data_IF_207947204857
#
_entry.id   IF_207947204857
#
_cell.length_a   1.000
_cell.length_b   1.000
_cell.length_c   1.000
_cell.angle_alpha   90.00
_cell.angle_beta   90.00
_cell.angle_gamma   90.00
#
_symmetry.space_group_name_H-M   'P 1'
#
loop_
_entity.id
_entity.type
_entity.pdbx_description
1 polymer ?
#
# COMPACT_ATOMS: atom_id res chain seq x y z
N UNK A 1 59.16 18.75 7.45
CA UNK A 1 58.20 17.51 8.47
C UNK A 1 56.59 17.55 8.08
N UNK A 2 56.50 16.56 7.77
CA UNK A 2 54.82 16.58 7.09
C UNK A 2 54.23 16.09 8.16
N UNK A 3 52.84 16.36 8.86
CA UNK A 3 52.41 16.14 9.73
C UNK A 3 51.27 14.71 9.51
N UNK A 4 51.13 13.68 9.88
CA UNK A 4 49.88 12.69 9.14
C UNK A 4 48.59 13.05 9.64
N UNK A 5 47.52 12.67 8.77
CA UNK A 5 45.88 12.80 9.31
C UNK A 5 46.08 11.80 9.81
N UNK A 6 44.67 11.71 10.68
CA UNK A 6 44.46 10.56 11.57
C UNK A 6 43.21 9.98 10.79
N UNK A 7 43.26 8.98 10.46
CA UNK A 7 42.39 8.67 9.86
C UNK A 7 41.23 8.08 11.16
N UNK A 8 40.16 8.77 11.51
CA UNK A 8 39.13 8.39 12.22
C UNK A 8 37.94 8.14 11.51
N UNK A 9 37.91 6.72 11.01
CA UNK A 9 36.46 6.22 10.48
C UNK A 9 35.74 5.91 11.59
N UNK A 10 34.63 6.90 11.91
CA UNK A 10 33.60 7.00 12.93
C UNK A 10 32.37 6.16 12.28
N UNK A 11 32.82 4.81 12.54
CA UNK A 11 31.20 3.88 12.44
C UNK A 11 30.47 4.61 13.27
N UNK A 12 29.35 4.88 13.18
CA UNK A 12 28.27 5.23 13.49
C UNK A 12 27.61 4.47 14.24
N UNK A 13 27.32 4.48 15.28
CA UNK A 13 27.12 2.81 16.18
C UNK A 13 25.16 3.13 15.29
N UNK A 14 25.35 1.42 15.03
CA UNK A 14 24.31 1.44 14.49
C UNK A 14 23.11 1.71 15.56
N UNK A 15 22.62 2.18 15.61
CA UNK A 15 21.06 2.28 16.41
C UNK A 15 20.67 0.81 16.41
N UNK A 16 21.15 0.02 17.57
CA UNK A 16 20.24 -1.42 17.71
C UNK A 16 19.01 -1.02 17.92
N UNK A 17 17.87 -1.59 16.89
CA UNK A 17 16.27 -1.61 17.12
C UNK A 17 16.47 -2.00 18.19
N UNK A 18 15.70 -1.40 19.25
CA UNK A 18 15.22 -2.03 20.97
C UNK A 18 13.61 -3.07 20.33
N UNK A 19 14.35 -4.13 21.06
CA UNK A 19 13.53 -5.36 21.00
C UNK A 19 12.02 -5.06 20.82
N UNK A 20 11.87 -6.04 19.50
CA UNK A 20 9.60 -5.57 19.09
C UNK A 20 9.30 -5.70 20.10
N UNK A 21 8.55 -4.57 20.41
CA UNK A 21 7.46 -4.81 21.48
C UNK A 21 6.21 -5.65 20.70
N UNK A 22 5.80 -6.62 21.51
CA UNK A 22 4.53 -7.45 21.71
C UNK A 22 3.18 -6.39 21.96
N UNK A 23 3.50 -5.17 21.95
CA UNK A 23 2.43 -4.27 22.02
C UNK A 23 2.59 -3.09 21.14
N UNK A 24 2.76 -3.64 19.56
CA UNK A 24 2.90 -2.64 18.57
C UNK A 24 1.27 -2.56 18.01
N UNK A 25 0.76 -3.80 17.98
CA UNK A 25 -1.04 -3.90 17.57
C UNK A 25 -1.61 -4.27 18.38
N UNK A 26 -2.78 -3.59 18.20
CA UNK A 26 -4.03 -4.10 19.27
C UNK A 26 -4.26 -5.54 19.17
N UNK A 27 -5.37 -6.27 20.11
CA UNK A 27 -5.53 -7.71 20.36
C UNK A 27 -6.41 -8.26 18.94
N UNK A 28 -6.79 -7.34 18.69
CA UNK A 28 -7.57 -7.23 17.28
C UNK A 28 -7.64 -6.71 15.64
N UNK A 29 -6.26 -6.02 15.99
CA UNK A 29 -5.56 -5.63 14.38
C UNK A 29 -5.42 -6.60 13.39
N UNK A 30 -5.63 -5.98 12.46
CA UNK A 30 -6.15 -7.24 11.17
C UNK A 30 -4.81 -6.50 10.22
N UNK A 31 -4.74 -4.76 10.33
CA UNK A 31 -4.46 -3.79 9.29
C UNK A 31 -3.04 -3.45 10.08
N UNK A 32 -1.90 -3.55 8.90
CA UNK A 32 -0.84 -3.02 8.93
C UNK A 32 -0.15 -2.04 8.35
N UNK A 33 0.79 -0.93 8.73
CA UNK A 33 1.25 0.40 8.05
C UNK A 33 2.25 0.12 8.09
N UNK A 34 3.09 -0.10 7.01
CA UNK A 34 4.93 0.20 6.40
C UNK A 34 5.09 1.63 6.07
N UNK A 35 5.80 2.47 7.03
CA UNK A 35 6.01 3.55 6.83
C UNK A 35 7.91 3.95 6.19
N UNK A 36 8.29 4.52 5.25
CA UNK A 36 9.46 4.58 4.64
C UNK A 36 10.11 3.62 4.17
N UNK A 37 9.28 3.13 3.14
CA UNK A 37 9.80 1.67 2.48
C UNK A 37 10.82 2.52 1.51
N UNK A 38 12.09 1.57 0.96
CA UNK A 38 12.49 2.29 0.14
C UNK A 38 11.26 2.31 -1.29
N UNK A 39 11.89 3.37 -2.10
CA UNK A 39 11.33 4.16 -3.30
C UNK A 39 11.32 2.81 -4.10
N UNK A 40 12.09 1.82 -4.46
CA UNK A 40 12.08 0.72 -5.74
C UNK A 40 11.41 -0.14 -4.81
N UNK A 41 10.50 -0.20 -3.40
CA UNK A 41 9.70 -1.22 -3.47
C UNK A 41 8.25 -1.72 -4.11
N UNK A 42 7.99 -2.93 -4.32
CA UNK A 42 6.96 -3.12 -4.94
C UNK A 42 6.44 -3.79 -4.66
N UNK A 43 4.68 -4.25 -4.61
CA UNK A 43 4.04 -5.41 -4.35
C UNK A 43 4.46 -6.33 -4.45
N UNK A 44 5.28 -6.72 -5.43
CA UNK A 44 5.89 -8.25 -5.33
C UNK A 44 7.14 -8.91 -4.69
N UNK A 45 8.01 -7.32 -3.61
CA UNK A 45 8.34 -7.43 -2.90
C UNK A 45 8.20 -7.66 -1.68
N UNK A 46 7.05 -7.13 -1.24
CA UNK A 46 5.93 -7.44 0.15
C UNK A 46 5.89 -8.65 0.04
N UNK A 47 4.84 -8.81 -0.86
CA UNK A 47 4.69 -10.31 -1.01
C UNK A 47 5.61 -11.12 -0.65
N UNK A 48 6.95 -11.29 -1.36
CA UNK A 48 7.97 -12.24 -1.18
C UNK A 48 8.32 -12.43 0.13
N UNK A 49 8.27 -10.71 1.13
CA UNK A 49 8.58 -10.73 2.48
C UNK A 49 7.92 -11.78 3.11
N UNK A 50 6.32 -11.89 2.57
CA UNK A 50 5.18 -12.31 3.31
C UNK A 50 5.14 -14.08 3.23
N UNK A 51 6.46 -14.57 2.28
CA UNK A 51 5.93 -16.04 1.36
C UNK A 51 6.24 -16.96 2.83
N UNK A 52 7.25 -16.58 4.03
CA UNK A 52 6.97 -17.31 5.33
C UNK A 52 5.71 -17.80 6.04
N UNK A 53 4.60 -16.71 5.69
CA UNK A 53 3.67 -16.81 5.95
C UNK A 53 2.53 -18.00 5.31
N UNK A 54 2.92 -18.00 4.29
CA UNK A 54 1.81 -18.89 3.11
C UNK A 54 1.16 -17.77 2.51
N UNK A 55 0.53 -18.02 1.33
CA UNK A 55 -0.03 -17.12 0.43
C UNK A 55 -1.89 -16.92 0.93
N UNK A 56 -2.23 -17.53 1.98
CA UNK A 56 -3.28 -17.24 2.18
C UNK A 56 -3.94 -16.27 3.94
N UNK A 57 -2.58 -15.57 4.22
CA UNK A 57 -2.76 -15.19 5.50
C UNK A 57 -3.18 -13.52 5.26
N UNK A 58 -3.00 -13.15 4.40
CA UNK A 58 -3.24 -11.62 3.41
C UNK A 58 -4.23 -11.57 2.79
N UNK A 59 -5.01 -10.46 2.87
CA UNK A 59 -6.25 -10.38 1.99
C UNK A 59 -6.45 -9.21 1.20
N UNK A 60 -5.69 -8.14 2.16
CA UNK A 60 -5.62 -7.00 1.32
C UNK A 60 -4.09 -6.39 1.24
N UNK A 61 -3.35 -5.82 -0.30
CA UNK A 61 -2.31 -5.37 -0.47
C UNK A 61 -2.42 -3.85 -1.19
N UNK A 62 -1.96 -2.73 -0.58
CA UNK A 62 -2.12 -1.69 -1.18
C UNK A 62 -0.90 -0.96 -0.97
N UNK A 63 -0.46 -0.11 -2.09
CA UNK A 63 1.30 0.30 -2.42
C UNK A 63 0.92 1.42 -3.08
N UNK A 64 0.03 2.91 -2.62
CA UNK A 64 0.52 3.75 -3.46
C UNK A 64 1.07 4.23 -4.16
N UNK A 65 1.19 4.90 -5.25
CA UNK A 65 2.33 5.53 -6.46
C UNK A 65 2.25 7.08 -6.32
N UNK A 66 3.08 7.77 -6.75
CA UNK A 66 3.21 9.23 -6.49
C UNK A 66 2.37 9.42 -7.80
N UNK A 67 1.70 10.33 -7.27
CA UNK A 67 0.87 10.49 -8.72
C UNK A 67 1.97 11.42 -9.81
N UNK A 68 2.32 12.16 -9.08
CA UNK A 68 3.92 13.13 -10.16
C UNK A 68 4.92 12.46 -10.52
N UNK A 69 5.13 11.26 -9.75
CA UNK A 69 6.07 10.24 -10.46
C UNK A 69 5.76 9.09 -10.31
N UNK A 70 5.14 8.27 -11.18
CA UNK A 70 4.31 7.37 -11.26
C UNK A 70 5.41 5.79 -11.05
N UNK A 71 6.45 6.40 -11.26
CA UNK A 71 7.92 4.88 -11.24
C UNK A 71 8.48 5.05 -9.68
N UNK A 72 7.57 6.11 -8.82
CA UNK A 72 8.01 5.98 -7.16
C UNK A 72 6.50 5.41 -6.28
N UNK A 73 7.29 5.12 -5.04
CA UNK A 73 5.88 4.94 -4.79
C UNK A 73 6.01 5.78 -3.37
N UNK A 74 5.02 6.20 -2.82
CA UNK A 74 4.58 7.15 -1.63
C UNK A 74 5.36 6.98 -0.60
N UNK A 75 6.48 6.01 -0.45
CA UNK A 75 7.14 4.85 0.99
C UNK A 75 6.63 4.22 1.87
N UNK A 76 5.31 4.21 1.82
CA UNK A 76 4.11 3.77 2.34
C UNK A 76 3.65 2.22 1.84
N UNK A 77 2.87 1.25 2.45
CA UNK A 77 1.74 0.59 2.53
C UNK A 77 1.07 0.15 3.24
N UNK A 78 -0.22 -0.08 2.78
CA UNK A 78 -1.20 -1.14 3.81
C UNK A 78 -1.73 -2.52 3.27
N UNK A 79 -1.81 -3.25 4.33
CA UNK A 79 -1.42 -4.91 4.53
C UNK A 79 -2.91 -5.07 5.23
N UNK A 80 -3.43 -5.86 4.92
CA UNK A 80 -4.59 -6.42 5.63
C UNK A 80 -4.36 -8.08 6.15
N UNK A 81 -4.79 -8.72 7.07
CA UNK A 81 -4.05 -10.36 7.28
C UNK A 81 -5.93 -10.71 7.28
N UNK A 82 -5.82 -11.57 7.27
CA UNK A 82 -7.57 -12.46 7.48
C UNK A 82 -7.70 -12.56 9.12
N UNK A 83 -6.49 -12.57 9.97
CA UNK A 83 -6.90 -13.04 11.42
C UNK A 83 -5.80 -11.81 12.33
N UNK A 84 -5.74 -11.79 13.48
CA UNK A 84 -4.98 -10.45 14.41
C UNK A 84 -3.63 -11.56 14.51
N UNK A 85 -3.48 -12.78 14.76
CA UNK A 85 -2.30 -14.01 14.90
C UNK A 85 -1.38 -13.65 13.34
N UNK A 86 -1.92 -13.93 12.74
CA UNK A 86 -1.43 -13.55 11.05
C UNK A 86 -0.78 -11.93 10.79
N UNK A 87 -1.12 -10.76 11.05
CA UNK A 87 -0.98 -9.47 11.15
C UNK A 87 0.38 -9.84 12.10
N UNK A 88 0.18 -9.80 13.61
CA UNK A 88 1.59 -10.13 14.90
C UNK A 88 2.48 -10.71 14.27
N UNK A 89 2.14 -11.81 13.22
CA UNK A 89 3.36 -12.79 13.00
C UNK A 89 4.36 -12.01 11.35
N UNK A 90 3.47 -11.18 10.80
CA UNK A 90 4.14 -10.65 9.73
C UNK A 90 4.47 -9.41 10.21
N UNK A 91 4.27 -8.50 11.53
CA UNK A 91 5.11 -7.16 11.66
C UNK A 91 6.38 -8.13 12.51
N UNK A 92 6.39 -9.46 12.76
CA UNK A 92 7.95 -9.82 13.25
C UNK A 92 9.12 -10.04 11.71
N UNK A 93 7.95 -10.97 11.20
CA UNK A 93 8.94 -10.83 9.75
C UNK A 93 9.24 -9.38 9.31
N UNK A 94 8.35 -8.87 8.77
CA UNK A 94 8.73 -7.25 8.10
C UNK A 94 10.20 -7.50 9.00
N UNK A 95 9.89 -6.85 11.02
CA UNK A 95 10.56 -6.44 11.52
C UNK A 95 12.13 -6.97 10.81
N UNK A 96 12.06 -8.31 10.85
CA UNK A 96 13.59 -8.96 11.15
C UNK A 96 13.89 -8.50 9.27
N UNK A 97 13.68 -8.87 8.48
CA UNK A 97 13.76 -8.43 7.17
C UNK A 97 14.23 -6.73 6.95
N UNK A 98 13.75 -5.95 7.96
CA UNK A 98 14.03 -4.45 7.99
C UNK A 98 15.70 -4.87 8.41
N UNK A 99 16.05 -5.70 9.43
CA UNK A 99 16.90 -5.87 10.13
C UNK A 99 18.23 -6.42 9.09
N UNK A 100 17.85 -7.66 8.03
CA UNK A 100 18.61 -7.85 7.55
C UNK A 100 18.66 -7.28 5.94
N UNK A 101 17.88 -6.96 5.70
CA UNK A 101 18.16 -5.97 4.44
C UNK A 101 18.19 -4.17 4.64
N UNK A 102 19.39 -3.64 4.33
CA UNK A 102 20.23 -2.20 4.97
C UNK A 102 18.80 -0.83 4.12
N UNK A 103 18.71 -1.73 2.77
CA UNK A 103 17.65 -0.79 2.30
C UNK A 103 16.56 -0.39 2.83
N UNK A 104 15.81 -1.62 3.65
CA UNK A 104 14.48 -1.32 4.79
C UNK A 104 14.99 -0.77 5.96
N UNK A 105 15.74 -0.64 6.58
CA UNK A 105 16.40 -0.46 7.86
C UNK A 105 15.91 1.14 8.29
N UNK A 106 15.35 1.79 7.14
CA UNK A 106 14.66 3.20 7.70
C UNK A 106 12.88 2.44 7.68
N UNK A 107 12.69 1.43 7.75
CA UNK A 107 11.19 1.39 7.46
C UNK A 107 10.86 0.99 8.60
N UNK A 108 9.60 1.74 8.93
CA UNK A 108 8.75 1.53 10.51
C UNK A 108 7.19 0.80 10.20
N UNK A 109 7.01 0.31 11.24
CA UNK A 109 5.99 -0.57 11.48
C UNK A 109 4.91 -0.27 12.22
N UNK A 110 3.68 -0.09 11.90
CA UNK A 110 2.90 0.36 12.88
C UNK A 110 1.32 -0.14 12.71
N UNK A 111 0.45 -0.30 13.46
CA UNK A 111 -1.04 -0.54 13.16
C UNK A 111 -1.30 0.35 12.41
N UNK A 112 -2.71 0.24 11.53
CA UNK A 112 -2.82 1.29 10.27
C UNK A 112 -4.20 1.30 11.51
N UNK A 113 -4.64 2.87 11.14
CA UNK A 113 -5.85 3.47 12.07
C UNK A 113 -7.03 2.97 11.26
N UNK A 114 -7.14 2.39 10.24
CA UNK A 114 -8.08 1.38 9.77
C UNK A 114 -8.29 0.01 9.22
N UNK A 115 -8.85 -0.35 10.05
CA UNK A 115 -8.77 -2.08 10.34
C UNK A 115 -9.63 -2.48 9.50
N UNK A 116 -9.08 -3.83 9.15
CA UNK A 116 -10.20 -4.73 8.36
C UNK A 116 -10.13 -4.76 6.92
N UNK A 117 -10.25 -5.22 6.13
CA UNK A 117 -10.48 -5.37 4.50
C UNK A 117 -11.73 -4.64 4.29
N UNK A 118 -12.94 -4.69 4.40
CA UNK A 118 -14.55 -4.17 4.65
C UNK A 118 -13.65 -2.56 4.19
N UNK A 119 -13.43 -1.86 5.90
CA UNK A 119 -13.14 -0.67 5.71
C UNK A 119 -12.05 -0.21 5.07
N UNK A 120 -10.84 -0.63 4.73
CA UNK A 120 -9.56 -0.77 3.90
C UNK A 120 -10.55 -0.59 2.22
N UNK A 121 -11.23 -1.20 1.62
CA UNK A 121 -11.76 -1.58 0.79
C UNK A 121 -12.64 0.15 0.11
N UNK A 122 -13.53 0.20 1.40
CA UNK A 122 -14.42 1.68 1.50
C UNK A 122 -14.12 2.70 1.16
N UNK A 123 -12.30 2.88 2.31
CA UNK A 123 -12.03 4.20 2.13
C UNK A 123 -11.19 4.28 0.93
N UNK A 124 -10.82 3.29 -0.03
CA UNK A 124 -10.33 3.34 -1.05
C UNK A 124 -11.37 3.87 -2.40
N UNK A 125 -12.43 3.17 -1.91
CA UNK A 125 -13.60 3.76 -3.20
C UNK A 125 -13.56 5.05 -2.79
N UNK A 126 -13.99 6.13 -1.13
CA UNK A 126 -14.23 7.32 -1.25
C UNK A 126 -13.42 8.26 -1.24
N UNK A 127 -11.67 7.49 -1.36
CA UNK A 127 -10.81 8.52 -1.62
C UNK A 127 -10.62 9.00 -3.11
N UNK A 128 -10.92 8.14 -4.01
CA UNK A 128 -10.81 7.90 -5.32
C UNK A 128 -11.97 8.01 -5.99
N UNK A 129 -12.99 8.36 -5.51
CA UNK A 129 -14.59 8.28 -6.00
C UNK A 129 -14.94 7.18 -7.08
N UNK A 130 -15.82 8.10 -8.17
CA UNK A 130 -16.05 7.25 -9.56
C UNK A 130 -14.99 6.76 -10.12
N UNK A 131 -13.68 7.70 -10.14
CA UNK A 131 -11.97 7.88 -11.00
C UNK A 131 -11.70 6.39 -10.45
N UNK A 132 -11.83 5.91 -8.92
CA UNK A 132 -11.27 4.98 -8.28
C UNK A 132 -10.89 3.49 -9.57
N UNK A 133 -9.30 3.70 -10.01
CA UNK A 133 -9.05 2.63 -10.88
C UNK A 133 -8.65 1.42 -10.20
N UNK A 134 -10.14 0.97 -10.05
CA UNK A 134 -10.27 -0.67 -9.90
C UNK A 134 -9.44 -1.81 -10.54
N UNK A 135 -9.25 -1.61 -12.00
CA UNK A 135 -7.80 -2.49 -12.62
C UNK A 135 -6.32 -1.73 -12.94
N UNK A 136 -6.51 -0.74 -12.10
CA UNK A 136 -5.08 -0.18 -12.44
C UNK A 136 -4.07 -0.96 -12.07
N UNK A 137 -2.53 -0.96 -12.22
CA UNK A 137 -1.44 -1.20 -11.75
C UNK A 137 -1.21 -0.61 -10.38
N UNK A 138 -2.09 0.59 -10.00
CA UNK A 138 -1.54 1.24 -8.82
C UNK A 138 -3.05 0.55 -7.91
N UNK A 139 -3.97 -0.21 -8.52
CA UNK A 139 -5.33 -0.49 -7.76
C UNK A 139 -4.32 -1.25 -6.21
N UNK A 140 -5.26 -1.31 -5.19
CA UNK A 140 -4.76 -2.10 -3.92
C UNK A 140 -5.31 -3.92 -5.26
N UNK A 141 -4.45 -4.82 -4.17
CA UNK A 141 -4.26 -6.21 -4.57
C UNK A 141 -5.24 -7.06 -3.51
N UNK A 142 -6.07 -7.37 -4.06
CA UNK A 142 -7.50 -8.55 -3.03
C UNK A 142 -6.80 -9.58 -3.09
N UNK A 143 -7.15 -10.33 -2.34
CA UNK A 143 -7.08 -11.94 -1.78
C UNK A 143 -8.06 -12.57 -1.63
N UNK A 144 -7.91 -13.61 -1.59
CA UNK A 144 -9.58 -14.71 -1.15
C UNK A 144 -8.95 -16.37 -0.90
N UNK A 145 -8.66 -16.70 -0.12
CA UNK A 145 -8.19 -18.10 0.20
C UNK A 145 -6.72 -18.20 -0.66
N UNK A 146 -5.97 -16.94 -0.65
CA UNK A 146 -4.72 -16.83 -1.58
C UNK A 146 -4.74 -16.74 -2.35
N UNK A 147 -5.55 -16.80 -3.40
CA UNK A 147 -6.03 -16.27 -5.06
C UNK A 147 -6.14 -15.27 -4.88
N UNK A 148 -6.02 -14.47 -5.78
CA UNK A 148 -6.42 -13.11 -6.43
C UNK A 148 -7.76 -13.08 -6.50
N UNK A 149 -8.53 -11.79 -6.11
CA UNK A 149 -9.64 -11.53 -6.52
C UNK A 149 -9.74 -10.20 -7.19
N UNK A 150 -10.48 -10.16 -8.35
CA UNK A 150 -10.91 -8.50 -8.71
C UNK A 150 -11.19 -7.85 -7.80
N UNK A 151 -10.47 -6.20 -7.89
CA UNK A 151 -11.09 -5.47 -6.57
C UNK A 151 -12.56 -5.43 -6.97
N UNK A 152 -12.99 -4.93 -7.86
CA UNK A 152 -14.23 -4.57 -8.07
C UNK A 152 -15.46 -5.88 -7.25
N UNK A 153 -15.18 -6.97 -7.45
CA UNK A 153 -15.92 -7.94 -7.39
C UNK A 153 -15.55 -8.03 -5.41
N UNK A 154 -14.37 -8.06 -4.57
CA UNK A 154 -14.44 -7.77 -3.72
C UNK A 154 -15.16 -6.38 -2.83
N UNK A 155 -15.51 -4.68 -3.62
CA UNK A 155 -15.86 -3.93 -3.85
C UNK A 155 -17.36 -4.78 -3.31
N UNK A 156 -17.86 -4.87 -4.27
CA UNK A 156 -19.71 -5.25 -4.10
C UNK A 156 -19.87 -6.17 -3.22
N UNK A 157 -18.75 -6.82 -2.52
CA UNK A 157 -19.08 -8.13 -2.06
C UNK A 157 -19.20 -7.71 -0.55
N UNK A 158 -18.29 -7.23 -0.14
CA UNK A 158 -17.71 -6.63 1.24
C UNK A 158 -17.87 -5.22 1.60
N UNK A 159 -18.17 -4.54 0.94
CA UNK A 159 -18.00 -3.01 1.33
C UNK A 159 -19.36 -2.85 1.38
N UNK A 160 -19.82 -2.86 3.20
CA UNK A 160 -20.98 -2.80 3.93
C UNK A 160 -21.08 -1.23 4.20
N UNK A 161 -22.76 -0.83 4.17
CA UNK A 161 -22.48 0.95 4.94
C UNK A 161 -21.79 1.16 6.31
N UNK A 162 -22.02 0.01 7.01
CA UNK A 162 -20.72 0.42 8.44
C UNK A 162 -19.45 1.03 7.83
N UNK A 163 -18.74 0.18 6.81
CA UNK A 163 -17.52 0.18 6.74
C UNK A 163 -17.36 1.69 6.29
N UNK A 164 -19.01 2.07 4.88
CA UNK A 164 -18.49 3.76 4.35
C UNK A 164 -18.59 4.67 5.22
N UNK A 165 -19.24 4.12 6.18
CA UNK A 165 -19.33 5.25 7.66
C UNK A 165 -17.82 5.31 8.05
N UNK A 166 -17.40 4.02 8.71
CA UNK A 166 -16.19 4.12 9.41
C UNK A 166 -14.64 5.15 8.66
N UNK A 167 -15.40 4.66 7.18
CA UNK A 167 -14.24 5.05 6.41
C UNK A 167 -14.04 6.32 5.98
N UNK A 168 -15.30 7.22 6.24
CA UNK A 168 -15.91 8.39 5.86
C UNK A 168 -15.60 9.33 7.12
N UNK A 169 -15.39 8.85 8.09
CA UNK A 169 -15.42 9.24 9.71
C UNK A 169 -13.79 9.54 9.71
N UNK A 170 -13.12 8.94 9.42
CA UNK A 170 -11.27 8.86 9.22
C UNK A 170 -11.49 10.12 7.95
N UNK A 171 -11.81 9.71 6.69
CA UNK A 171 -11.45 11.34 5.81
C UNK A 171 -11.57 12.48 6.51
N UNK A 172 -13.11 12.53 7.03
CA UNK A 172 -13.11 14.01 7.70
C UNK A 172 -12.02 14.30 8.97
N UNK A 173 -11.70 13.35 10.07
CA UNK A 173 -11.05 13.80 10.81
C UNK A 173 -9.61 14.14 10.57
N UNK A 174 -9.01 13.44 9.21
CA UNK A 174 -7.74 13.68 8.04
C UNK A 174 -7.81 14.73 7.81
N UNK A 175 -8.92 15.10 6.96
CA UNK A 175 -9.46 17.03 6.69
C UNK A 175 -9.44 18.00 7.65
N UNK A 176 -9.76 17.53 8.93
CA UNK A 176 -9.87 18.94 9.95
C UNK A 176 -8.59 18.87 10.33
N UNK A 177 -7.52 17.83 10.52
CA UNK A 177 -5.98 17.81 10.79
C UNK A 177 -5.63 18.57 9.92
N UNK A 178 -5.55 18.72 8.53
CA UNK A 178 -5.25 19.18 7.39
C UNK A 178 -5.35 21.03 7.53
N UNK A 179 -6.72 21.00 7.64
CA UNK A 179 -6.58 22.53 7.71
C UNK A 179 -6.39 23.03 9.39
N UNK A 180 -5.85 22.54 10.52
CA UNK A 180 -5.69 23.26 11.52
C UNK A 180 -4.13 23.27 11.55
N UNK A 181 -3.42 22.28 10.78
CA UNK A 181 -2.02 21.95 10.21
C UNK A 181 -1.98 23.18 9.23
N UNK A 182 -3.00 23.91 8.20
CA UNK A 182 -2.65 24.92 7.47
C UNK A 182 -2.02 24.30 6.45
N UNK A 183 -2.45 23.03 6.08
CA UNK A 183 -1.90 22.10 5.07
C UNK A 183 -2.82 22.50 3.85
N UNK A 184 -2.88 23.43 3.00
CA UNK A 184 -3.88 23.18 1.25
C UNK A 184 -3.92 22.02 0.91
N UNK A 185 -4.52 21.61 0.07
CA UNK A 185 -5.03 20.70 -0.90
C UNK A 185 -4.26 20.55 -1.86
N UNK A 186 -3.83 21.80 -2.23
CA UNK A 186 -2.89 22.18 -3.80
C UNK A 186 -1.33 22.00 -3.02
N UNK A 187 -0.88 22.10 -1.70
CA UNK A 187 0.45 21.90 -1.11
C UNK A 187 0.95 20.28 -0.84
N UNK A 188 0.03 19.21 -0.89
CA UNK A 188 1.11 18.07 -0.19
C UNK A 188 1.07 17.41 -1.63
N UNK A 189 2.38 18.42 -2.32
CA UNK A 189 3.05 17.50 -2.96
C UNK A 189 3.78 16.64 -1.57
N UNK A 190 3.60 14.88 -2.06
CA UNK A 190 3.93 14.19 -0.87
C UNK A 190 5.66 13.81 -1.51
N UNK A 191 6.29 14.73 -1.72
CA UNK A 191 7.46 14.51 -2.37
C UNK A 191 8.40 15.45 -1.62
N UNK A 192 7.66 16.81 -0.90
CA UNK A 192 8.37 17.85 -0.27
C UNK A 192 8.88 17.48 1.33
N UNK A 193 8.59 16.14 1.74
CA UNK A 193 8.78 15.94 3.33
C UNK A 193 10.81 15.55 3.42
N UNK A 194 11.22 15.57 2.25
CA UNK A 194 13.27 15.50 1.76
C UNK A 194 13.59 16.92 0.90
N UNK A 195 13.07 17.73 1.03
CA UNK A 195 13.80 18.76 -0.86
C UNK A 195 14.59 19.63 -0.19
N UNK A 196 15.33 19.51 1.19
CA UNK A 196 15.84 21.04 1.87
C UNK A 196 17.13 20.85 1.37
N UNK A 197 17.79 19.72 1.44
CA UNK A 197 19.53 19.08 2.20
C UNK A 197 20.21 18.61 0.58
N UNK A 198 19.90 18.40 -0.53
CA UNK A 198 21.15 17.85 -1.80
C UNK A 198 20.96 18.74 -2.44
N UNK A 199 20.85 19.88 -2.61
CA UNK A 199 21.71 21.04 -3.98
C UNK A 199 23.18 20.45 -4.46
N UNK A 200 22.95 19.29 -5.62
CA UNK A 200 23.92 19.36 -6.04
C UNK A 200 23.71 19.12 -8.06
N UNK A 201 23.74 20.17 -9.10
CA UNK A 201 23.54 20.07 -10.21
C UNK A 201 23.65 18.54 -10.96
N UNK A 202 23.61 17.66 -11.29
CA UNK A 202 24.24 17.00 -12.56
C UNK A 202 23.83 17.43 -13.63
N UNK A 203 24.53 17.97 -14.51
CA UNK A 203 24.28 17.63 -16.09
C UNK A 203 23.89 16.30 -17.00
N UNK A 204 23.38 16.39 -17.83
CA UNK A 204 22.70 14.84 -18.97
C UNK A 204 24.26 14.76 -19.76
N UNK A 205 24.23 13.53 -19.49
CA UNK A 205 25.41 12.88 -20.78
C UNK A 205 24.74 11.48 -21.45
N UNK A 206 24.77 11.66 -22.67
CA UNK A 206 23.95 10.94 -23.69
C UNK A 206 24.19 9.09 -23.47
N UNK A 207 23.05 8.82 -24.89
CA UNK A 207 23.03 7.21 -24.65
C UNK A 207 23.69 6.67 -25.77
N UNK A 208 24.28 5.43 -25.54
CA UNK A 208 24.61 4.36 -26.34
C UNK A 208 24.40 3.10 -26.39
N UNK A 209 24.13 2.60 -27.63
CA UNK A 209 23.59 1.52 -28.49
C UNK A 209 24.03 -0.08 -28.25
N UNK A 210 23.25 -0.87 -28.39
CA UNK A 210 23.28 -2.15 -28.23
C UNK A 210 23.56 -3.48 -27.63
N UNK A 211 22.99 -4.08 -27.27
CA UNK A 211 23.06 -5.49 -27.05
C UNK A 211 22.17 -6.30 -27.26
N UNK A 212 21.80 -6.86 -28.07
CA UNK A 212 20.63 -7.86 -28.80
C UNK A 212 21.23 -9.64 -28.03
N UNK A 213 20.64 -9.71 -27.30
CA UNK A 213 20.90 -11.25 -26.98
C UNK A 213 19.46 -12.23 -27.26
N UNK A 214 19.31 -13.33 -27.62
CA UNK A 214 18.27 -14.19 -27.74
C UNK A 214 17.62 -14.92 -26.36
N UNK A 215 16.48 -14.85 -26.25
CA UNK A 215 15.58 -15.52 -24.88
C UNK A 215 15.33 -16.95 -25.47
N UNK A 216 15.90 -18.20 -25.08
CA UNK A 216 15.73 -19.52 -25.07
C UNK A 216 13.84 -19.49 -24.84
N UNK A 217 13.58 -20.23 -26.28
CA UNK A 217 12.39 -20.92 -25.67
C UNK A 217 12.04 -22.10 -25.04
N UNK A 218 11.24 -21.75 -23.76
CA UNK A 218 10.23 -23.04 -23.03
C UNK A 218 8.96 -23.44 -23.81
N UNK A 219 9.15 -24.54 -24.31
CA UNK A 219 7.93 -25.11 -24.34
C UNK A 219 7.96 -25.95 -23.10
N UNK A 220 6.71 -26.61 -22.42
CA UNK A 220 6.58 -27.29 -20.79
C UNK A 220 5.08 -26.95 -20.31
N UNK A 221 4.17 -27.69 -20.88
CA UNK A 221 3.45 -28.89 -20.28
C UNK A 221 2.68 -28.02 -19.56
N UNK A 222 0.91 -27.57 -19.67
CA UNK A 222 -0.05 -27.04 -19.18
C UNK A 222 -0.75 -28.64 -18.22
N UNK A 223 -0.66 -28.57 -17.26
CA UNK A 223 -1.99 -29.75 -16.14
C UNK A 223 -3.25 -29.17 -16.96
N UNK A 224 -4.28 -29.61 -17.06
CA UNK A 224 -5.32 -29.28 -17.17
C UNK A 224 -5.80 -29.55 -15.60
N UNK A 225 -6.33 -28.04 -15.13
CA UNK A 225 -7.36 -28.42 -14.11
C UNK A 225 -9.06 -28.26 -14.11
N UNK A 226 -9.65 -29.00 -13.95
CA UNK A 226 -10.67 -29.19 -14.13
C UNK A 226 -11.25 -28.30 -12.69
N UNK A 227 -11.98 -27.39 -12.54
CA UNK A 227 -11.98 -26.63 -11.27
C UNK A 227 -13.41 -26.50 -11.69
N UNK A 228 -14.60 -27.16 -11.10
CA UNK A 228 -16.27 -27.03 -11.01
C UNK A 228 -16.56 -25.54 -10.62
N UNK A 229 -16.61 -25.06 -11.55
CA UNK A 229 -17.46 -23.68 -11.36
C UNK A 229 -18.54 -23.83 -9.74
N UNK A 230 -18.09 -23.19 -9.09
CA UNK A 230 -19.89 -22.91 -8.09
C UNK A 230 -19.99 -21.49 -8.84
N UNK A 231 -20.96 -21.39 -9.70
CA UNK A 231 -21.72 -20.48 -10.11
C UNK A 231 -22.95 -20.18 -8.66
N UNK A 232 -21.68 -18.41 -7.56
CA UNK A 232 -22.84 -17.71 -6.89
C UNK A 232 -23.47 -16.93 -7.43
N UNK A 233 -24.15 -17.00 -8.07
CA UNK A 233 -25.18 -15.60 -8.18
C UNK A 233 -24.70 -14.94 -9.40
N UNK A 234 -25.22 -14.78 -10.26
CA UNK A 234 -25.85 -13.56 -11.36
C UNK A 234 -26.20 -12.73 -10.20
N UNK A 235 -25.24 -11.34 -10.16
CA UNK A 235 -25.71 -10.08 -9.30
C UNK A 235 -25.31 -8.89 -10.86
N UNK A 236 -26.54 -8.57 -11.18
CA UNK A 236 -26.39 -7.86 -12.41
C UNK A 236 -26.17 -6.40 -12.13
N UNK A 237 -25.97 -5.62 -13.51
CA UNK A 237 -25.45 -4.42 -13.42
C UNK A 237 -26.06 -3.25 -12.45
N UNK A 238 -27.35 -3.84 -12.33
CA UNK A 238 -27.57 -3.03 -10.97
C UNK A 238 -27.54 -2.47 -10.07
N UNK A 239 -26.70 -3.16 -9.58
CA UNK A 239 -25.28 -2.99 -8.20
C UNK A 239 -24.51 -2.49 -8.62
N UNK A 240 -23.78 -1.95 -9.75
CA UNK A 240 -23.04 -0.91 -9.65
C UNK A 240 -23.73 0.73 -9.54
N UNK A 241 -25.18 0.84 -10.06
CA UNK A 241 -25.72 1.37 -9.89
C UNK A 241 -26.46 2.40 -8.84
N UNK A 242 -26.17 0.86 -8.29
CA UNK A 242 -26.40 1.58 -6.31
C UNK A 242 -25.93 1.74 -5.57
N UNK A 243 -24.37 1.42 -5.52
CA UNK A 243 -23.31 1.60 -5.01
C UNK A 243 -22.73 3.24 -5.50
N UNK A 244 -22.75 3.77 -6.85
CA UNK A 244 -23.08 5.33 -7.07
C UNK A 244 -24.11 5.51 -6.86
N UNK A 245 -25.18 5.33 -6.66
CA UNK A 245 -26.31 6.07 -6.22
C UNK A 245 -25.95 6.21 -4.57
N UNK A 246 -25.75 5.26 -3.54
CA UNK A 246 -25.27 5.28 -2.41
C UNK A 246 -24.51 6.28 -1.94
N UNK A 247 -22.91 6.51 -2.71
CA UNK A 247 -22.15 7.41 -2.64
C UNK A 247 -22.81 8.99 -3.28
N UNK A 248 -23.16 8.93 -4.39
CA UNK A 248 -24.21 10.39 -4.67
C UNK A 248 -25.16 10.77 -3.83
N UNK A 249 -25.94 9.88 -3.32
CA UNK A 249 -26.99 10.42 -1.95
C UNK A 249 -26.43 10.34 -0.22
N UNK A 250 -25.18 9.68 -0.21
CA UNK A 250 -24.27 10.19 0.66
C UNK A 250 -23.48 11.88 0.44
N UNK A 251 -22.76 12.54 -0.66
CA UNK A 251 -22.64 13.41 -1.50
C UNK A 251 -23.77 14.69 -0.88
N UNK A 252 -25.02 14.31 -1.60
CA UNK A 252 -26.35 15.17 -1.10
C UNK A 252 -26.86 15.47 0.10
N UNK A 253 -26.83 14.68 1.23
CA UNK A 253 -27.21 14.43 2.40
C UNK A 253 -25.90 15.43 3.36
N UNK A 254 -24.88 15.19 3.43
CA UNK A 254 -23.54 15.77 3.46
C UNK A 254 -23.25 17.16 3.02
N UNK A 255 -23.50 17.69 1.94
CA UNK A 255 -22.66 19.19 1.16
C UNK A 255 -21.21 18.77 0.55
N UNK A 256 -20.73 17.83 1.10
CA UNK A 256 -19.56 17.14 0.33
C UNK A 256 -19.27 17.01 -1.02
N UNK A 257 -19.46 18.82 -2.24
CA UNK A 257 -19.24 18.39 -3.17
C UNK A 257 -17.91 17.32 -3.80
N UNK A 258 -18.17 16.05 -4.17
CA UNK A 258 -16.92 15.80 -4.32
C UNK A 258 -16.31 15.79 -5.65
N UNK A 259 -17.20 16.27 -6.65
CA UNK A 259 -17.03 16.90 -8.27
C UNK A 259 -17.01 18.46 -8.70
N UNK A 260 -16.08 19.01 -8.57
CA UNK A 260 -15.79 20.21 -9.73
C UNK A 260 -15.53 19.88 -10.85
N UNK A 261 -16.55 19.99 -11.90
CA UNK A 261 -16.38 19.69 -13.13
C UNK A 261 -14.83 20.92 -13.81
#
# INVERSE_FOLDING_TARGET
MTLPWPASGRQRPMRQPSAVSSGILEEDATTIMLRSLPASTSVRSLLHVLEPLGRAVYDFVYLPRCTRQRHRIVELAFLNFADPVAARAAVQIFFRHALSEPSWGRTRISQARLQGLPNNLAYYCLRFGSDAPLDGPDAPLVFAFGSRVPLQVAVQRLVTEEALRTAQQLLDTEGQRRREEGLSIVDMDWSRVRDERHGTPMMPSEPSPNSSMPMPVFRGIMPRITSEMFFVGDLGMEDTDHLLRLIREHERRHGLVIFMF
#
